data_IF_146445693531
#
_entry.id   IF_146445693531
#
_cell.length_a   1.000
_cell.length_b   1.000
_cell.length_c   1.000
_cell.angle_alpha   90.00
_cell.angle_beta   90.00
_cell.angle_gamma   90.00
#
_symmetry.space_group_name_H-M   'P 1'
#
loop_
_entity.id
_entity.type
_entity.pdbx_description
1 polymer ?
#
# COMPACT_ATOMS: atom_id res chain seq x y z
N UNK A 1 35.98 21.04 -27.56
CA UNK A 1 35.28 19.77 -27.51
C UNK A 1 34.67 20.35 -25.99
N UNK A 2 33.22 20.65 -25.70
CA UNK A 2 32.66 20.48 -24.55
C UNK A 2 32.40 19.79 -23.97
N UNK A 3 32.93 19.39 -22.73
CA UNK A 3 32.54 18.12 -21.66
C UNK A 3 31.23 18.09 -21.36
N UNK A 4 30.49 17.38 -22.37
CA UNK A 4 28.71 17.28 -22.12
C UNK A 4 27.96 16.80 -21.01
N UNK A 5 28.70 15.66 -19.97
CA UNK A 5 28.16 14.73 -19.00
C UNK A 5 28.16 14.65 -17.39
N UNK A 6 28.44 16.25 -16.92
CA UNK A 6 28.66 16.35 -15.64
C UNK A 6 26.59 16.14 -15.56
N UNK A 7 26.51 14.93 -15.51
CA UNK A 7 24.72 15.00 -14.55
C UNK A 7 24.65 16.03 -13.27
N UNK A 8 24.19 16.81 -13.05
CA UNK A 8 24.59 17.59 -11.84
C UNK A 8 22.93 17.30 -11.56
N UNK A 9 23.12 15.83 -10.47
CA UNK A 9 21.63 15.00 -9.72
C UNK A 9 21.36 16.21 -8.60
N UNK A 10 19.52 16.20 -8.89
CA UNK A 10 19.08 17.47 -8.00
C UNK A 10 19.42 17.44 -6.79
N UNK A 11 20.21 18.37 -6.10
CA UNK A 11 20.37 18.54 -5.04
C UNK A 11 18.91 18.82 -4.07
N UNK A 12 18.23 17.78 -3.25
CA UNK A 12 17.59 17.91 -2.84
C UNK A 12 17.58 18.60 -1.09
N UNK A 13 16.52 19.62 -0.36
CA UNK A 13 16.85 19.50 1.43
C UNK A 13 16.12 18.30 1.42
N UNK A 14 16.18 17.96 2.81
CA UNK A 14 15.92 16.95 3.52
C UNK A 14 15.65 17.35 4.78
N UNK A 15 14.89 17.15 5.63
CA UNK A 15 14.62 17.07 7.08
C UNK A 15 14.48 16.24 8.28
N UNK A 16 15.24 15.43 8.60
CA UNK A 16 15.00 13.95 9.23
C UNK A 16 14.65 14.36 10.52
N UNK A 17 14.60 15.01 11.11
CA UNK A 17 14.03 15.56 12.64
C UNK A 17 13.96 16.50 13.23
N UNK A 18 12.89 17.18 13.49
CA UNK A 18 12.82 18.60 14.32
C UNK A 18 13.52 18.24 15.39
N UNK A 19 14.41 19.20 15.80
CA UNK A 19 14.45 19.63 17.14
C UNK A 19 13.65 21.07 17.89
N UNK A 20 14.40 21.20 19.35
CA UNK A 20 13.69 22.54 20.24
C UNK A 20 14.54 23.62 19.41
N UNK A 21 15.83 23.63 19.06
CA UNK A 21 16.38 24.64 18.42
C UNK A 21 16.26 24.76 16.96
N UNK A 22 15.44 24.05 16.51
CA UNK A 22 14.89 24.06 15.22
C UNK A 22 15.35 23.24 14.17
N UNK A 23 14.68 22.86 12.94
CA UNK A 23 14.88 22.37 11.95
C UNK A 23 15.96 21.98 11.09
N UNK A 24 16.40 20.76 11.58
CA UNK A 24 18.03 20.12 11.00
C UNK A 24 17.91 20.24 9.18
N UNK A 25 18.17 21.09 8.75
CA UNK A 25 17.73 21.21 6.91
C UNK A 25 19.50 20.41 6.88
N UNK A 26 19.03 19.52 6.16
CA UNK A 26 20.09 18.75 5.43
C UNK A 26 20.38 18.76 4.28
N UNK A 27 21.34 18.87 2.93
CA UNK A 27 21.37 18.98 1.96
C UNK A 27 21.43 17.33 1.53
N UNK A 28 20.17 16.66 1.13
CA UNK A 28 20.72 15.07 0.39
C UNK A 28 20.63 15.00 -0.60
N UNK A 29 21.06 13.81 -1.85
CA UNK A 29 20.48 13.39 -3.01
C UNK A 29 19.38 12.81 -2.71
N UNK A 30 18.99 12.74 -3.48
CA UNK A 30 17.57 11.69 -3.52
C UNK A 30 17.51 11.17 -4.88
N UNK A 31 17.51 9.10 -4.80
CA UNK A 31 18.31 8.62 -6.12
C UNK A 31 17.55 6.92 -5.96
N UNK A 32 17.04 6.79 -6.09
CA UNK A 32 16.61 4.88 -6.32
C UNK A 32 15.77 5.44 -5.44
N UNK A 33 14.52 6.13 -4.94
CA UNK A 33 13.47 6.21 -3.61
C UNK A 33 13.97 6.32 -2.35
N UNK A 34 15.56 6.56 -2.47
CA UNK A 34 16.19 6.69 -0.82
C UNK A 34 17.05 7.77 -1.35
N UNK A 35 17.37 8.47 -0.01
CA UNK A 35 18.33 9.77 0.82
C UNK A 35 19.83 8.56 0.32
N UNK A 36 20.86 9.25 -0.05
CA UNK A 36 22.02 9.59 0.38
C UNK A 36 22.84 10.60 0.81
N UNK A 37 23.58 10.35 1.62
CA UNK A 37 24.43 11.46 2.47
C UNK A 37 25.78 11.16 2.15
N UNK A 38 26.53 12.27 2.43
CA UNK A 38 28.17 12.17 2.12
C UNK A 38 28.61 11.67 3.97
N UNK A 39 29.55 11.10 4.63
CA UNK A 39 30.75 10.87 5.10
C UNK A 39 30.31 12.40 6.02
N UNK A 40 30.47 13.77 5.64
CA UNK A 40 30.45 14.91 5.94
C UNK A 40 29.17 15.50 6.21
N UNK A 41 28.24 15.02 5.05
CA UNK A 41 26.83 15.07 6.13
C UNK A 41 26.27 14.37 7.11
N UNK A 42 26.46 13.53 6.89
CA UNK A 42 25.81 12.39 8.12
C UNK A 42 26.99 13.17 9.36
N UNK A 43 28.15 13.52 9.39
CA UNK A 43 29.16 14.17 10.36
C UNK A 43 28.13 15.26 11.10
N UNK A 44 27.47 16.19 10.20
CA UNK A 44 27.31 17.30 10.54
C UNK A 44 25.74 16.61 11.31
N UNK A 45 24.62 15.77 10.51
CA UNK A 45 23.26 15.72 11.28
C UNK A 45 23.98 15.66 12.69
N UNK A 46 24.44 14.62 12.80
CA UNK A 46 24.61 13.98 14.30
C UNK A 46 25.37 14.83 15.05
N UNK A 47 26.07 15.94 14.46
CA UNK A 47 27.28 17.01 15.43
C UNK A 47 28.15 16.01 15.70
N UNK A 48 29.08 15.17 15.22
CA UNK A 48 30.48 13.83 15.51
C UNK A 48 31.29 14.66 14.18
N UNK A 49 32.67 14.01 14.79
CA UNK A 49 33.60 14.35 13.74
C UNK A 49 33.11 13.29 12.46
N UNK A 50 33.86 13.92 11.18
CA UNK A 50 33.75 12.33 10.16
C UNK A 50 34.64 11.37 10.92
N UNK A 51 35.44 11.27 11.23
CA UNK A 51 36.55 10.30 11.76
C UNK A 51 35.55 9.12 12.59
N UNK A 52 35.01 9.73 13.46
CA UNK A 52 34.02 9.04 13.87
C UNK A 52 32.51 8.02 13.08
N UNK A 53 32.20 8.53 12.04
CA UNK A 53 31.37 8.09 11.12
C UNK A 53 31.99 7.35 10.37
N UNK A 54 33.43 7.30 10.06
CA UNK A 54 34.15 6.12 9.46
C UNK A 54 34.23 5.00 10.21
N UNK A 55 34.81 4.87 11.47
CA UNK A 55 34.33 4.06 12.38
C UNK A 55 33.25 3.39 12.54
N UNK A 56 32.06 3.91 13.08
CA UNK A 56 30.84 3.98 13.00
C UNK A 56 30.88 2.87 11.21
N UNK A 57 30.62 3.38 10.33
CA UNK A 57 30.50 2.72 8.88
C UNK A 57 31.34 1.47 8.97
N UNK A 58 32.48 1.18 9.26
CA UNK A 58 33.67 -0.01 9.72
C UNK A 58 33.14 -1.45 10.42
N UNK A 59 32.50 -0.68 11.83
CA UNK A 59 31.78 -1.83 12.55
C UNK A 59 30.50 -2.15 12.03
N UNK A 60 29.66 -1.25 11.57
CA UNK A 60 28.50 -1.81 10.59
C UNK A 60 28.68 -3.11 9.63
N UNK A 61 29.97 -2.74 9.13
CA UNK A 61 30.16 -3.63 7.83
C UNK A 61 30.70 -4.74 8.78
N UNK A 62 31.62 -4.66 9.50
CA UNK A 62 32.48 -5.90 10.20
C UNK A 62 30.96 -7.06 10.89
N UNK A 63 30.45 -6.18 11.82
CA UNK A 63 29.37 -6.68 12.43
C UNK A 63 28.31 -7.31 11.16
N UNK A 64 28.28 -7.27 10.10
CA UNK A 64 27.52 -8.10 9.22
C UNK A 64 26.06 -7.32 9.25
N UNK A 65 25.60 -6.20 9.63
CA UNK A 65 24.14 -5.55 9.88
C UNK A 65 23.56 -5.13 8.46
N UNK A 66 24.96 -4.49 7.70
CA UNK A 66 24.84 -4.15 6.73
C UNK A 66 26.02 -4.71 5.62
N UNK A 67 25.26 -4.75 3.79
CA UNK A 67 26.18 -4.77 3.05
C UNK A 67 27.23 -4.01 2.45
N UNK A 68 27.86 -3.56 2.32
CA UNK A 68 28.54 -2.26 1.64
C UNK A 68 28.31 -2.17 0.11
N UNK A 69 28.23 -3.25 -0.50
CA UNK A 69 28.15 -3.02 -2.14
C UNK A 69 26.76 -2.10 -2.15
N UNK A 70 25.59 -2.68 -1.40
CA UNK A 70 24.03 -2.39 -1.72
C UNK A 70 24.12 -0.94 -1.28
N UNK A 71 25.01 -0.48 0.07
CA UNK A 71 24.78 0.79 0.89
C UNK A 71 25.60 1.77 0.94
N UNK A 72 27.07 1.28 -0.05
CA UNK A 72 27.87 2.68 -0.43
C UNK A 72 27.76 2.72 -1.90
N UNK A 73 27.73 4.41 -2.49
CA UNK A 73 28.20 4.44 -4.07
C UNK A 73 29.21 5.95 -3.91
N UNK A 74 30.00 5.42 -5.16
CA UNK A 74 31.03 6.76 -5.43
C UNK A 74 30.39 7.75 -6.39
N UNK A 75 29.77 9.01 -5.96
CA UNK A 75 29.59 9.87 -6.45
C UNK A 75 30.53 11.12 -7.18
N UNK A 76 30.60 11.49 -8.25
CA UNK A 76 31.32 12.37 -8.84
C UNK A 76 30.90 14.16 -8.46
N UNK A 77 32.09 14.68 -7.37
CA UNK A 77 31.34 15.77 -6.87
C UNK A 77 33.03 17.01 -6.91
N UNK A 78 32.21 17.99 -7.90
CA UNK A 78 32.89 19.33 -8.54
C UNK A 78 32.73 19.82 -7.25
N UNK A 79 33.91 20.22 -6.78
CA UNK A 79 34.61 21.77 -5.79
C UNK A 79 35.38 22.67 -6.60
N UNK A 80 35.19 23.89 -6.10
CA UNK A 80 36.03 25.14 -6.59
C UNK A 80 37.02 25.14 -5.02
N UNK A 81 38.17 24.40 -5.51
CA UNK A 81 38.81 25.48 -4.34
C UNK A 81 39.90 26.42 -5.08
N UNK A 82 39.66 27.38 -4.98
CA UNK A 82 40.44 28.88 -5.30
C UNK A 82 39.67 29.13 -7.07
N UNK A 83 40.62 29.42 -7.67
CA UNK A 83 40.24 29.25 -9.12
C UNK A 83 39.84 28.09 -9.77
N UNK A 84 40.81 26.95 -9.33
CA UNK A 84 40.37 25.72 -9.85
C UNK A 84 38.72 24.76 -9.44
N UNK A 85 38.74 24.68 -10.71
CA UNK A 85 37.46 23.46 -10.32
C UNK A 85 37.93 21.75 -10.54
N UNK A 86 37.77 21.06 -9.17
CA UNK A 86 38.56 19.96 -8.97
C UNK A 86 37.13 18.59 -8.38
N UNK A 87 37.27 17.83 -9.66
CA UNK A 87 36.43 16.64 -9.37
C UNK A 87 37.20 15.82 -8.57
N UNK A 88 36.11 15.41 -7.51
CA UNK A 88 36.61 14.18 -6.46
C UNK A 88 35.56 13.03 -6.70
N UNK A 89 36.06 12.15 -6.37
CA UNK A 89 34.92 11.09 -5.81
C UNK A 89 34.58 10.69 -4.95
N UNK A 90 33.45 11.02 -4.04
CA UNK A 90 33.01 11.12 -2.80
C UNK A 90 31.94 9.56 -2.52
N UNK A 91 32.58 9.01 -1.49
CA UNK A 91 31.53 8.33 -0.53
C UNK A 91 30.34 8.96 -0.72
N UNK A 92 29.08 7.91 -1.12
CA UNK A 92 28.03 8.43 0.18
C UNK A 92 27.21 7.27 0.22
N UNK A 93 26.06 7.04 1.20
CA UNK A 93 25.90 6.47 2.38
C UNK A 93 24.43 6.09 2.08
N UNK A 94 23.87 5.33 2.55
CA UNK A 94 22.36 5.27 1.77
C UNK A 94 21.62 5.04 3.52
N UNK A 95 20.03 5.80 3.45
CA UNK A 95 19.53 6.03 4.67
C UNK A 95 19.67 4.69 5.70
N UNK A 96 19.55 3.51 5.57
CA UNK A 96 20.12 2.26 6.30
C UNK A 96 21.18 2.32 7.01
N UNK A 97 21.78 2.94 6.47
CA UNK A 97 23.37 3.38 7.14
C UNK A 97 23.61 4.63 8.34
N UNK A 98 22.58 5.38 7.58
CA UNK A 98 22.58 6.80 8.20
C UNK A 98 22.12 6.26 9.60
N UNK A 99 20.73 5.91 9.23
CA UNK A 99 20.03 5.36 10.58
C UNK A 99 20.79 4.59 11.49
N UNK A 100 21.41 3.35 10.84
CA UNK A 100 22.19 2.26 11.61
C UNK A 100 23.52 3.35 12.79
N UNK A 101 23.90 4.19 12.23
CA UNK A 101 24.93 5.16 12.76
C UNK A 101 24.32 6.65 13.89
N UNK A 102 22.94 6.59 13.54
CA UNK A 102 22.06 7.44 14.93
C UNK A 102 21.69 6.83 15.97
N UNK A 103 21.60 5.43 15.59
CA UNK A 103 21.75 4.44 16.97
C UNK A 103 22.99 4.26 17.83
N UNK A 104 24.08 4.54 17.01
CA UNK A 104 25.53 4.30 17.73
C UNK A 104 25.94 5.46 18.57
N UNK A 105 25.65 6.94 17.53
CA UNK A 105 26.59 8.06 17.78
C UNK A 105 26.15 8.41 19.47
N UNK A 106 27.32 8.79 20.15
CA UNK A 106 27.16 9.29 21.42
C UNK A 106 27.01 10.98 21.36
N UNK A 107 26.08 11.55 21.23
CA UNK A 107 26.27 13.26 20.93
C UNK A 107 24.93 13.75 20.86
N UNK A 108 24.24 15.15 21.33
CA UNK A 108 23.24 14.86 21.82
C UNK A 108 22.05 15.21 20.92
N UNK A 109 22.84 15.48 19.29
CA UNK A 109 21.61 15.13 18.27
C UNK A 109 21.61 13.46 17.83
N UNK A 110 22.40 12.67 18.50
CA UNK A 110 22.49 11.13 18.36
C UNK A 110 20.98 10.81 19.25
N UNK A 111 21.14 11.04 20.62
CA UNK A 111 19.95 11.42 21.68
C UNK A 111 18.93 11.34 21.11
N UNK A 112 18.66 13.24 20.83
CA UNK A 112 17.70 13.37 19.76
C UNK A 112 17.01 12.59 18.83
N UNK A 113 17.69 12.39 17.86
CA UNK A 113 17.09 10.93 16.98
C UNK A 113 16.82 9.82 17.72
N UNK A 114 17.74 9.46 18.93
CA UNK A 114 17.25 8.00 19.13
C UNK A 114 15.50 8.10 19.69
N UNK A 115 15.36 9.73 20.38
CA UNK A 115 14.12 10.25 21.09
C UNK A 115 12.92 10.18 20.09
N UNK A 116 13.13 10.59 18.75
CA UNK A 116 12.52 10.59 17.98
C UNK A 116 12.32 9.37 17.40
N UNK A 117 12.54 8.71 17.19
CA UNK A 117 12.92 7.26 16.25
C UNK A 117 12.01 6.35 17.43
N UNK A 118 12.12 6.33 18.55
CA UNK A 118 11.26 5.64 19.74
C UNK A 118 9.95 6.27 19.62
N UNK A 119 9.72 7.70 19.61
CA UNK A 119 8.38 7.91 19.83
C UNK A 119 8.22 7.76 18.19
N UNK A 120 8.19 7.86 17.04
CA UNK A 120 7.83 7.60 16.21
C UNK A 120 7.68 5.94 15.82
N UNK A 121 8.24 4.98 16.45
CA UNK A 121 7.63 3.77 16.60
C UNK A 121 7.06 3.40 17.66
N UNK A 122 6.66 3.69 18.42
CA UNK A 122 5.70 3.65 19.28
C UNK A 122 4.35 4.02 18.99
N UNK A 123 4.66 5.38 18.19
CA UNK A 123 2.96 6.47 17.42
C UNK A 123 2.55 4.77 16.57
N UNK A 124 3.61 4.43 15.40
CA UNK A 124 3.25 2.81 15.09
C UNK A 124 2.62 1.93 15.85
N UNK A 125 3.15 1.69 16.63
CA UNK A 125 2.83 0.46 17.27
C UNK A 125 1.50 0.59 18.39
N UNK A 126 1.19 2.07 18.70
CA UNK A 126 0.00 2.39 19.35
C UNK A 126 -1.22 2.64 18.65
N UNK A 127 -0.82 3.53 17.56
CA UNK A 127 -2.10 3.54 16.58
C UNK A 127 -2.40 2.97 15.19
N UNK A 128 -0.79 2.42 14.83
CA UNK A 128 -0.68 1.79 13.29
C UNK A 128 -0.63 2.25 12.19
N UNK A 129 -0.12 4.00 12.40
CA UNK A 129 0.46 4.67 11.48
C UNK A 129 1.84 5.56 11.61
N UNK A 130 2.08 6.44 11.21
CA UNK A 130 2.84 7.21 11.39
C UNK A 130 2.58 8.37 10.37
N UNK A 131 2.38 9.82 10.22
CA UNK A 131 2.48 10.99 9.45
C UNK A 131 3.41 11.60 9.61
N UNK A 132 3.78 12.66 8.63
CA UNK A 132 4.43 13.69 8.66
C UNK A 132 3.76 14.90 8.32
N UNK A 133 2.42 15.60 9.02
CA UNK A 133 1.54 16.13 8.68
C UNK A 133 2.42 17.64 7.87
N UNK A 134 3.19 18.33 8.25
CA UNK A 134 3.92 19.40 7.69
C UNK A 134 4.73 19.30 6.48
N UNK A 135 5.03 18.30 6.44
CA UNK A 135 4.86 18.24 4.79
C UNK A 135 4.02 17.47 3.64
N UNK A 136 3.33 17.13 4.53
CA UNK A 136 1.70 16.67 3.56
C UNK A 136 1.05 17.55 3.04
N UNK A 137 0.75 19.02 4.36
CA UNK A 137 0.38 20.06 3.83
C UNK A 137 0.93 20.87 3.00
N UNK A 138 2.58 21.21 3.17
CA UNK A 138 3.69 21.45 2.03
C UNK A 138 4.17 20.90 1.16
N UNK A 139 3.50 20.68 -0.03
CA UNK A 139 4.23 19.76 -1.06
C UNK A 139 5.47 20.55 -1.43
N UNK A 140 6.50 19.70 -2.28
CA UNK A 140 7.81 20.73 -2.33
C UNK A 140 7.46 21.47 -3.95
N UNK A 141 6.88 22.74 -3.79
CA UNK A 141 6.93 23.80 -4.89
C UNK A 141 8.22 23.87 -5.67
N UNK A 142 8.23 23.13 -7.03
CA UNK A 142 9.03 23.36 -8.28
C UNK A 142 10.30 22.30 -8.46
N UNK A 143 11.80 22.90 -8.19
CA UNK A 143 12.63 21.71 -8.83
C UNK A 143 12.76 20.58 -7.42
N UNK A 144 12.29 20.80 -6.54
CA UNK A 144 12.94 19.62 -5.40
C UNK A 144 12.92 18.61 -5.84
N UNK A 145 14.01 17.52 -5.26
CA UNK A 145 13.89 16.33 -5.56
C UNK A 145 13.33 15.48 -4.57
N UNK A 146 12.52 15.33 -3.84
CA UNK A 146 12.06 14.54 -3.10
C UNK A 146 10.46 15.05 -3.78
N UNK A 147 10.19 12.99 -3.86
CA UNK A 147 8.78 13.01 -4.26
C UNK A 147 7.83 13.07 -3.41
N UNK A 148 6.78 13.72 -4.07
CA UNK A 148 5.39 13.50 -3.27
C UNK A 148 4.77 12.78 -3.17
N UNK A 149 4.38 12.23 -2.20
CA UNK A 149 3.68 10.50 -1.97
C UNK A 149 2.37 10.76 -1.71
N UNK A 150 1.69 12.18 -1.16
CA UNK A 150 0.55 12.35 -1.15
C UNK A 150 -1.02 11.57 -1.78
N UNK A 151 -0.80 11.24 -2.90
CA UNK A 151 -1.78 10.54 -3.79
C UNK A 151 -1.64 9.11 -3.76
N UNK A 152 -0.88 8.39 -3.26
CA UNK A 152 -0.55 7.74 -3.19
C UNK A 152 -0.94 7.11 -1.65
N UNK A 153 -0.57 7.66 -0.65
CA UNK A 153 -1.47 7.76 0.79
C UNK A 153 -2.73 7.85 0.33
N UNK A 154 -3.26 8.67 0.11
CA UNK A 154 -4.73 8.66 -0.25
C UNK A 154 -5.30 7.43 -0.66
N UNK A 155 -4.48 6.90 -1.43
CA UNK A 155 -5.14 5.96 -2.38
C UNK A 155 -5.36 4.28 -1.44
N UNK A 156 -4.05 4.65 -0.55
CA UNK A 156 -4.27 3.56 0.41
C UNK A 156 -4.61 3.49 1.52
N UNK A 157 -5.06 5.31 1.94
CA UNK A 157 -6.55 5.38 2.53
C UNK A 157 -7.88 4.83 2.35
N UNK A 158 -7.78 5.53 0.57
CA UNK A 158 -9.34 5.29 0.37
C UNK A 158 -9.61 3.54 0.08
N UNK A 159 -8.32 2.97 0.17
CA UNK A 159 -8.50 1.63 0.14
C UNK A 159 -9.07 0.68 1.07
N UNK A 160 -8.53 1.02 2.47
CA UNK A 160 -8.52 0.93 3.54
C UNK A 160 -9.72 1.17 4.03
N UNK A 161 -10.12 2.42 3.73
CA UNK A 161 -11.84 2.62 3.94
C UNK A 161 -12.83 2.13 3.28
N UNK A 162 -12.55 1.65 2.19
CA UNK A 162 -12.90 0.78 1.19
C UNK A 162 -13.20 -0.85 1.62
N UNK A 163 -12.42 -1.77 2.73
CA UNK A 163 -12.16 -2.53 3.35
C UNK A 163 -13.68 -2.48 3.57
N UNK A 164 -14.53 -4.26 3.44
CA UNK A 164 -15.28 -4.43 3.45
C UNK A 164 -15.93 -4.38 4.88
N UNK A 165 -15.14 -4.75 5.66
CA UNK A 165 -14.96 -4.70 7.37
C UNK A 165 -15.25 -3.41 7.83
N UNK A 166 -14.48 -2.45 7.07
CA UNK A 166 -14.56 -0.80 7.50
C UNK A 166 -16.21 -0.34 6.80
N UNK A 167 -16.28 -0.36 5.66
CA UNK A 167 -17.58 -0.13 5.08
C UNK A 167 -18.97 -0.88 5.77
N UNK A 168 -18.82 -1.81 6.29
CA UNK A 168 -19.72 -2.22 7.37
C UNK A 168 -19.92 -1.67 8.38
N UNK A 169 -19.15 -1.55 9.26
CA UNK A 169 -18.50 -1.00 10.73
C UNK A 169 -19.63 0.52 10.13
N UNK A 170 -18.86 1.38 9.22
CA UNK A 170 -19.48 2.44 8.93
C UNK A 170 -20.82 2.98 8.45
N UNK A 171 -21.43 1.89 7.79
CA UNK A 171 -22.54 1.49 7.58
C UNK A 171 -23.39 1.42 8.36
N UNK A 172 -23.11 0.57 9.19
CA UNK A 172 -23.70 -0.04 10.25
C UNK A 172 -23.74 1.53 11.67
N UNK A 173 -23.00 2.00 11.38
CA UNK A 173 -23.01 2.93 12.17
C UNK A 173 -23.74 4.49 12.00
N UNK A 174 -23.71 4.63 10.76
CA UNK A 174 -24.94 5.58 9.68
C UNK A 174 -26.30 5.16 9.92
N UNK A 175 -26.56 3.76 9.55
CA UNK A 175 -27.83 3.44 9.31
C UNK A 175 -28.39 3.00 10.47
N UNK A 176 -27.44 2.48 11.85
CA UNK A 176 -28.16 2.37 13.07
C UNK A 176 -28.64 3.92 13.84
N UNK A 177 -28.54 5.12 12.95
CA UNK A 177 -28.98 5.99 13.38
C UNK A 177 -30.85 5.77 12.75
N UNK A 178 -31.26 5.13 11.56
CA UNK A 178 -32.37 5.21 11.30
C UNK A 178 -33.33 4.30 12.20
N UNK A 179 -34.46 5.24 12.27
CA UNK A 179 -35.50 4.79 13.30
C UNK A 179 -35.79 2.94 13.44
N UNK A 180 -35.91 2.59 12.23
CA UNK A 180 -36.58 1.56 12.06
C UNK A 180 -35.26 0.26 12.30
N UNK A 181 -34.08 1.03 12.09
CA UNK A 181 -33.08 -0.24 11.97
C UNK A 181 -32.91 -1.14 13.89
N UNK A 182 -33.07 -2.50 12.95
CA UNK A 182 -32.91 -3.73 14.08
C UNK A 182 -31.74 -4.45 13.04
N UNK A 183 -30.43 -4.95 14.25
CA UNK A 183 -29.66 -5.69 13.59
C UNK A 183 -30.29 -7.16 12.93
N UNK A 184 -30.89 -7.80 14.25
CA UNK A 184 -31.86 -9.06 14.04
C UNK A 184 -32.81 -9.39 12.85
N UNK A 185 -33.07 -8.26 12.17
CA UNK A 185 -33.84 -8.28 11.58
C UNK A 185 -33.82 -8.87 10.07
N UNK A 186 -34.80 -9.55 8.94
CA UNK A 186 -34.43 -10.05 7.69
C UNK A 186 -34.05 -8.94 6.76
N UNK A 187 -35.20 -8.02 7.25
CA UNK A 187 -35.94 -6.55 6.13
C UNK A 187 -33.93 -6.28 6.64
N UNK A 188 -32.98 -5.70 7.66
CA UNK A 188 -31.71 -5.06 7.18
C UNK A 188 -31.19 -6.16 7.06
N UNK A 189 -30.98 -6.83 7.05
CA UNK A 189 -30.28 -7.90 6.29
C UNK A 189 -30.71 -8.01 4.68
N UNK A 190 -31.48 -7.67 4.25
CA UNK A 190 -31.92 -7.58 2.66
C UNK A 190 -31.45 -5.98 2.13
N UNK A 191 -32.03 -5.03 2.83
CA UNK A 191 -31.49 -3.91 2.78
C UNK A 191 -29.92 -3.61 2.33
N UNK A 192 -29.07 -3.87 3.34
CA UNK A 192 -27.22 -4.15 3.02
C UNK A 192 -27.44 -5.01 1.56
N UNK A 193 -27.83 -6.15 1.77
CA UNK A 193 -27.48 -6.88 0.54
C UNK A 193 -27.69 -5.91 -0.88
N UNK A 194 -29.46 -5.01 -0.89
CA UNK A 194 -29.56 -4.35 -1.27
C UNK A 194 -28.59 -3.13 -2.01
N UNK A 195 -28.13 -2.82 -1.03
CA UNK A 195 -26.86 -1.41 -1.50
C UNK A 195 -25.72 -2.43 -1.84
N UNK A 196 -25.12 -3.33 -1.43
CA UNK A 196 -24.05 -4.17 -2.09
C UNK A 196 -23.96 -4.10 -3.35
N UNK A 197 -25.74 -4.62 -3.91
CA UNK A 197 -25.60 -5.04 -5.14
C UNK A 197 -25.61 -3.63 -6.08
N UNK A 198 -26.26 -2.70 -6.06
CA UNK A 198 -26.39 -1.54 -6.66
C UNK A 198 -25.01 -0.79 -6.34
N UNK A 199 -24.17 -0.62 -5.53
CA UNK A 199 -22.69 -0.70 -5.34
C UNK A 199 -21.83 -1.12 -6.59
N UNK A 200 -21.66 -2.49 -6.51
CA UNK A 200 -21.24 -3.47 -7.46
C UNK A 200 -22.10 -2.81 -8.65
N UNK A 201 -23.14 -2.96 -8.67
CA UNK A 201 -23.73 -2.52 -10.51
C UNK A 201 -23.23 -1.30 -11.34
N UNK A 202 -23.43 -0.32 -10.14
CA UNK A 202 -22.59 1.35 -10.47
C UNK A 202 -21.14 1.01 -10.74
N UNK A 203 -20.47 0.31 -10.62
CA UNK A 203 -19.29 -0.12 -10.84
C UNK A 203 -18.93 -0.87 -12.50
N UNK A 204 -19.24 -2.24 -12.14
CA UNK A 204 -19.02 -3.45 -13.48
C UNK A 204 -20.24 -3.66 -14.20
N UNK A 205 -21.62 -2.79 -14.54
CA UNK A 205 -22.26 -3.32 -14.34
C UNK A 205 -23.46 -4.50 -14.34
N UNK A 206 -22.79 -5.54 -13.04
CA UNK A 206 -23.19 -6.61 -12.90
C UNK A 206 -23.46 -6.23 -11.22
N UNK A 207 -24.67 -7.13 -10.98
CA UNK A 207 -24.59 -7.91 -9.45
C UNK A 207 -23.67 -8.53 -8.64
N UNK A 208 -23.06 -8.61 -8.12
CA UNK A 208 -22.32 -9.36 -7.60
C UNK A 208 -22.12 -10.94 -7.60
N UNK A 209 -23.60 -11.57 -7.92
CA UNK A 209 -24.18 -13.33 -7.95
C UNK A 209 -23.62 -12.87 -9.71
N UNK A 210 -24.16 -12.17 -10.61
CA UNK A 210 -23.44 -12.32 -12.08
C UNK A 210 -22.66 -12.11 -12.32
N UNK A 211 -22.03 -11.18 -11.53
CA UNK A 211 -20.14 -11.09 -11.97
C UNK A 211 -19.55 -12.16 -11.42
N UNK A 212 -20.31 -13.17 -10.51
CA UNK A 212 -19.02 -14.76 -10.01
C UNK A 212 -19.54 -15.75 -11.24
N UNK A 213 -20.95 -15.72 -11.30
CA UNK A 213 -21.17 -16.65 -12.22
C UNK A 213 -20.47 -16.38 -13.84
N UNK A 214 -20.39 -14.87 -14.03
CA UNK A 214 -19.84 -14.75 -15.42
C UNK A 214 -18.17 -15.01 -15.53
N UNK A 215 -17.42 -14.82 -14.43
CA UNK A 215 -16.28 -14.66 -14.66
C UNK A 215 -15.49 -15.93 -13.70
N UNK A 216 -16.30 -16.57 -13.01
CA UNK A 216 -15.69 -17.96 -12.50
C UNK A 216 -15.50 -18.82 -13.56
N UNK A 217 -14.14 -19.47 -13.81
CA UNK A 217 -13.77 -20.47 -14.59
C UNK A 217 -12.45 -21.24 -14.52
N UNK A 218 -12.91 -22.40 -14.41
CA UNK A 218 -11.52 -23.35 -14.08
C UNK A 218 -10.52 -23.82 -14.74
N UNK A 219 -10.98 -23.05 -16.03
CA UNK A 219 -9.63 -23.06 -17.13
C UNK A 219 -8.51 -21.96 -16.51
N UNK A 220 -9.00 -21.00 -16.29
CA UNK A 220 -8.29 -19.59 -16.45
C UNK A 220 -7.46 -19.76 -14.56
N UNK A 221 -6.11 -19.15 -15.09
CA UNK A 221 -5.35 -19.46 -14.39
C UNK A 221 -5.90 -18.61 -12.61
N UNK A 222 -6.39 -19.12 -11.47
CA UNK A 222 -6.79 -18.89 -10.17
C UNK A 222 -8.07 -18.68 -10.89
N UNK A 223 -8.63 -19.81 -11.43
CA UNK A 223 -10.08 -19.61 -12.08
C UNK A 223 -11.27 -18.49 -12.38
N UNK A 224 -10.04 -17.11 -12.58
CA UNK A 224 -10.37 -16.15 -13.11
C UNK A 224 -10.47 -15.09 -12.02
N UNK A 225 -9.75 -15.49 -10.76
CA UNK A 225 -9.81 -14.51 -9.31
C UNK A 225 -8.58 -13.77 -9.67
N UNK A 226 -8.76 -12.12 -9.63
CA UNK A 226 -7.67 -11.18 -9.54
C UNK A 226 -6.99 -10.96 -8.38
N UNK A 227 -7.71 -11.15 -7.20
CA UNK A 227 -7.17 -11.13 -5.66
C UNK A 227 -7.79 -12.36 -4.90
N UNK A 228 -6.90 -12.91 -3.93
CA UNK A 228 -7.51 -13.81 -3.00
C UNK A 228 -6.40 -13.87 -1.95
N UNK A 229 -6.76 -14.04 -0.80
CA UNK A 229 -5.94 -14.47 0.28
C UNK A 229 -4.86 -15.96 0.12
N UNK A 230 -3.93 -15.40 0.72
CA UNK A 230 -2.57 -17.23 0.69
C UNK A 230 -2.47 -17.13 -0.55
N UNK A 231 -1.49 -18.64 -0.22
CA UNK A 231 -0.64 -18.99 -1.69
C UNK A 231 -1.71 -19.90 -2.75
N UNK A 232 -2.83 -20.51 -2.53
CA UNK A 232 -3.39 -21.38 -3.00
C UNK A 232 -5.10 -20.72 -3.00
N UNK A 233 -5.67 -20.63 -4.03
CA UNK A 233 -7.08 -20.65 -3.85
C UNK A 233 -7.90 -21.48 -3.26
N UNK A 234 -8.75 -20.77 -2.35
CA UNK A 234 -10.17 -21.49 -1.70
C UNK A 234 -11.10 -21.51 -2.20
N UNK A 235 -12.35 -22.50 -1.22
CA UNK A 235 -13.31 -22.44 -1.95
C UNK A 235 -13.90 -21.20 -1.23
N UNK A 236 -13.79 -20.45 -0.38
CA UNK A 236 -14.39 -19.18 0.51
C UNK A 236 -14.08 -17.95 -0.79
N UNK A 237 -12.93 -17.94 -1.50
CA UNK A 237 -12.54 -17.05 -2.74
C UNK A 237 -13.13 -16.90 -3.67
N UNK A 238 -14.03 -17.58 -3.99
CA UNK A 238 -14.30 -18.45 -5.53
C UNK A 238 -15.75 -17.65 -5.33
N UNK A 239 -16.40 -17.74 -4.09
CA UNK A 239 -17.49 -16.88 -3.50
C UNK A 239 -17.85 -15.55 -3.39
N UNK A 240 -16.13 -14.74 -3.50
CA UNK A 240 -16.70 -13.49 -2.93
C UNK A 240 -16.54 -12.48 -4.20
N UNK A 241 -17.35 -11.72 -4.89
CA UNK A 241 -17.71 -10.92 -5.77
C UNK A 241 -16.58 -10.03 -6.02
N UNK A 242 -15.82 -9.63 -5.12
CA UNK A 242 -14.73 -8.52 -5.04
C UNK A 242 -13.42 -9.08 -5.39
N UNK A 243 -13.04 -10.15 -5.41
CA UNK A 243 -11.69 -10.92 -6.08
C UNK A 243 -12.23 -12.07 -7.10
N UNK A 244 -12.89 -10.61 -7.92
CA UNK A 244 -13.20 -10.90 -9.69
C UNK A 244 -12.85 -9.50 -10.27
N UNK A 245 -12.73 -9.00 -9.64
CA UNK A 245 -12.86 -7.57 -9.89
C UNK A 245 -11.35 -7.04 -10.74
N UNK A 246 -11.65 -6.51 -11.57
CA UNK A 246 -9.92 -5.45 -12.04
C UNK A 246 -9.74 -4.32 -11.19
N UNK A 247 -8.29 -4.43 -11.50
CA UNK A 247 -7.94 -3.32 -10.43
C UNK A 247 -8.56 -1.55 -10.50
N UNK A 248 -8.92 -1.30 -12.07
CA UNK A 248 -9.70 -0.22 -12.52
C UNK A 248 -11.21 -0.40 -11.81
N UNK A 249 -11.76 -1.89 -11.71
CA UNK A 249 -13.35 -1.38 -11.05
C UNK A 249 -13.18 -1.30 -9.38
N UNK A 250 -11.77 -1.94 -8.81
CA UNK A 250 -11.56 -1.84 -7.34
C UNK A 250 -11.65 -0.66 -7.05
N UNK A 251 -10.71 0.82 -7.49
CA UNK A 251 -10.25 1.65 -7.46
C UNK A 251 -11.73 2.60 -7.86
N UNK A 252 -12.72 2.24 -8.78
CA UNK A 252 -13.83 2.69 -9.29
C UNK A 252 -14.89 2.74 -8.05
N UNK A 253 -14.85 1.36 -7.14
CA UNK A 253 -15.92 0.58 -6.37
C UNK A 253 -15.54 1.55 -4.96
N UNK A 254 -14.22 1.15 -4.64
CA UNK A 254 -13.40 2.42 -3.70
C UNK A 254 -14.09 3.90 -4.05
N UNK A 255 -13.93 4.09 -4.63
CA UNK A 255 -14.36 5.35 -4.64
C UNK A 255 -15.87 5.88 -4.52
N UNK A 256 -16.70 4.98 -5.40
CA UNK A 256 -17.89 5.21 -5.21
C UNK A 256 -18.44 4.98 -3.45
N UNK A 257 -18.19 4.03 -2.86
CA UNK A 257 -18.48 3.60 -2.13
C UNK A 257 -17.96 5.03 -1.05
N UNK A 258 -16.62 5.13 -1.12
CA UNK A 258 -16.47 6.50 -0.03
C UNK A 258 -17.07 7.81 -0.04
N UNK A 259 -17.44 7.92 -1.32
CA UNK A 259 -18.69 9.18 -1.78
C UNK A 259 -19.83 9.22 -1.08
N UNK A 260 -20.03 7.90 -1.15
CA UNK A 260 -21.70 7.39 -0.65
C UNK A 260 -21.48 7.81 1.12
N UNK A 261 -20.37 7.01 1.77
CA UNK A 261 -20.38 6.78 2.77
C UNK A 261 -20.02 8.35 3.57
N UNK A 262 -19.71 9.49 2.78
CA UNK A 262 -19.32 10.47 3.29
C UNK A 262 -20.79 11.63 3.43
N UNK A 263 -21.36 11.29 2.18
CA UNK A 263 -22.58 11.32 1.59
C UNK A 263 -23.54 11.37 2.95
N UNK A 264 -24.01 10.08 3.30
CA UNK A 264 -24.76 9.69 4.53
C UNK A 264 -24.23 10.36 5.88
N UNK A 265 -23.09 10.49 6.26
CA UNK A 265 -22.23 10.68 7.33
C UNK A 265 -23.01 12.34 7.07
N UNK A 266 -23.08 12.93 6.90
CA UNK A 266 -23.60 14.48 6.25
C UNK A 266 -25.15 14.23 6.84
N UNK A 267 -25.62 13.42 5.43
CA UNK A 267 -27.24 13.13 6.22
C UNK A 267 -28.05 13.27 7.17
N UNK A 268 -27.12 12.35 8.51
CA UNK A 268 -26.98 11.58 9.21
C UNK A 268 -26.77 12.63 10.84
N UNK A 269 -25.59 13.47 10.43
CA UNK A 269 -25.37 14.76 10.98
C UNK A 269 -26.25 15.73 11.28
N UNK A 270 -27.03 15.78 9.89
CA UNK A 270 -28.23 17.09 9.80
C UNK A 270 -29.34 16.63 10.77
N UNK A 271 -29.00 15.42 11.54
CA UNK A 271 -30.45 14.94 12.79
C UNK A 271 -32.03 14.68 11.71
N UNK A 272 -31.57 14.36 10.76
CA UNK A 272 -33.01 14.10 9.92
C UNK A 272 -33.34 12.52 9.97
N UNK A 273 -34.79 12.84 11.03
CA UNK A 273 -34.86 11.10 11.22
C UNK A 273 -35.40 10.80 9.85
N UNK A 274 -34.45 9.57 9.20
CA UNK A 274 -34.47 8.63 8.19
C UNK A 274 -34.58 7.22 8.60
N UNK A 275 -35.59 6.73 7.42
CA UNK A 275 -35.68 4.86 7.61
C UNK A 275 -34.80 4.32 6.88
N UNK A 276 -34.79 2.83 7.00
CA UNK A 276 -34.00 2.58 6.04
C UNK A 276 -34.47 2.60 4.08
N UNK A 277 -35.73 2.34 4.33
CA UNK A 277 -36.20 2.72 3.03
C UNK A 277 -35.62 3.93 2.11
N UNK A 278 -35.36 5.12 3.24
CA UNK A 278 -35.28 6.68 2.38
C UNK A 278 -33.37 6.54 2.14
N UNK A 279 -33.07 5.85 2.68
CA UNK A 279 -31.76 5.32 2.71
C UNK A 279 -31.49 4.47 1.02
N UNK A 280 -32.09 3.63 0.63
CA UNK A 280 -32.09 3.21 -0.71
C UNK A 280 -32.90 4.17 -1.99
N UNK A 281 -34.03 4.89 -1.63
CA UNK A 281 -33.85 5.97 -2.39
C UNK A 281 -33.03 7.31 -2.92
N UNK A 282 -32.04 6.96 -1.25
CA UNK A 282 -30.86 8.36 -1.51
C UNK A 282 -30.08 7.34 -2.26
N UNK A 283 -29.58 6.28 -2.10
CA UNK A 283 -28.43 5.81 -2.70
C UNK A 283 -28.77 6.00 -4.18
N UNK A 284 -30.07 5.60 -4.80
CA UNK A 284 -30.96 5.99 -6.15
C UNK A 284 -30.66 7.30 -6.82
N UNK A 285 -30.70 8.10 -5.97
CA UNK A 285 -30.59 9.51 -6.25
C UNK A 285 -29.11 9.81 -6.47
N UNK A 286 -28.17 9.48 -4.85
CA UNK A 286 -26.84 9.41 -5.71
C UNK A 286 -26.16 9.10 -6.51
N UNK A 287 -26.58 8.00 -7.05
CA UNK A 287 -25.63 7.29 -7.99
C UNK A 287 -26.02 7.78 -9.51
N UNK A 288 -27.43 8.43 -9.36
CA UNK A 288 -28.09 9.00 -10.81
C UNK A 288 -27.05 10.51 -10.66
N UNK A 289 -27.29 11.03 -9.49
CA UNK A 289 -26.48 12.40 -9.19
C UNK A 289 -25.54 12.40 -9.71
N UNK A 290 -24.32 11.76 -9.99
CA UNK A 290 -23.27 11.25 -10.61
C UNK A 290 -22.82 9.97 -11.74
N UNK A 291 -23.70 10.51 -12.09
CA UNK A 291 -24.01 9.60 -13.52
C UNK A 291 -23.83 8.54 -14.36
N UNK A 292 -24.00 7.48 -12.73
CA UNK A 292 -24.05 5.95 -12.62
C UNK A 292 -25.04 5.59 -12.94
N UNK A 293 -25.47 4.32 -13.42
CA UNK A 293 -26.18 3.10 -13.44
C UNK A 293 -27.26 2.90 -12.52
N UNK A 294 -28.25 2.76 -12.24
CA UNK A 294 -28.57 1.91 -11.31
C UNK A 294 -29.24 0.66 -11.22
N UNK A 295 -29.18 -0.07 -10.42
CA UNK A 295 -29.60 -1.41 -10.74
C UNK A 295 -31.06 -1.18 -10.66
N UNK A 296 -31.82 -1.67 -11.36
CA UNK A 296 -33.50 -2.21 -11.62
C UNK A 296 -33.52 -3.30 -10.99
N UNK A 297 -34.01 -3.55 -9.95
CA UNK A 297 -34.65 -5.03 -9.19
C UNK A 297 -33.71 -5.68 -8.41
N UNK A 298 -33.76 -7.28 -8.69
CA UNK A 298 -32.51 -7.85 -7.84
C UNK A 298 -31.68 -8.78 -8.65
N UNK A 299 -31.47 -8.14 -10.10
CA UNK A 299 -30.60 -8.78 -11.21
C UNK A 299 -31.08 -10.29 -11.48
N UNK A 300 -30.38 -10.52 -12.60
CA UNK A 300 -30.80 -11.74 -13.50
C UNK A 300 -30.75 -13.26 -13.03
N UNK A 301 -28.90 -13.14 -12.00
CA UNK A 301 -28.71 -14.55 -11.62
C UNK A 301 -28.48 -14.61 -9.88
N UNK A 302 -29.44 -15.39 -9.21
CA UNK A 302 -29.42 -15.53 -7.91
C UNK A 302 -28.51 -15.94 -7.10
N UNK A 303 -27.83 -15.59 -6.13
CA UNK A 303 -26.76 -15.48 -5.29
C UNK A 303 -26.88 -17.36 -5.12
N UNK A 304 -27.75 -17.97 -4.75
CA UNK A 304 -27.54 -19.81 -4.56
C UNK A 304 -26.82 -20.02 -6.34
N UNK A 305 -27.11 -19.58 -7.51
CA UNK A 305 -27.30 -20.07 -8.96
C UNK A 305 -25.21 -20.12 -8.75
N UNK A 306 -24.76 -18.50 -8.48
CA UNK A 306 -23.85 -18.16 -8.83
C UNK A 306 -22.98 -18.90 -7.79
N UNK A 307 -22.80 -19.42 -6.67
CA UNK A 307 -22.34 -20.35 -5.62
C UNK A 307 -22.47 -21.64 -5.92
N UNK A 308 -23.17 -22.33 -6.73
CA UNK A 308 -23.13 -23.30 -7.38
C UNK A 308 -22.47 -23.32 -8.01
N UNK A 309 -22.66 -22.76 -9.43
CA UNK A 309 -21.68 -22.74 -10.24
C UNK A 309 -20.10 -22.46 -9.53
N UNK A 310 -20.14 -21.25 -9.13
CA UNK A 310 -18.69 -21.35 -8.32
C UNK A 310 -17.85 -22.34 -7.69
N UNK A 311 -19.13 -23.38 -7.24
CA UNK A 311 -18.04 -24.31 -6.36
C UNK A 311 -18.02 -25.40 -7.28
N UNK A 312 -18.45 -25.64 -8.29
CA UNK A 312 -18.71 -26.60 -9.18
C UNK A 312 -17.32 -26.71 -10.18
N UNK A 313 -16.80 -25.54 -10.56
CA UNK A 313 -15.62 -25.34 -11.27
C UNK A 313 -14.47 -25.19 -10.62
N UNK A 314 -14.89 -24.99 -8.71
CA UNK A 314 -13.86 -24.99 -7.66
C UNK A 314 -13.29 -26.76 -7.66
N UNK A 315 -14.25 -27.82 -7.79
CA UNK A 315 -14.06 -28.59 -7.69
C UNK A 315 -13.11 -29.13 -8.86
N UNK A 316 -13.35 -29.03 -10.12
CA UNK A 316 -12.58 -28.84 -11.41
C UNK A 316 -11.45 -28.41 -11.44
N UNK A 317 -11.28 -27.15 -10.96
CA UNK A 317 -9.89 -26.26 -11.15
C UNK A 317 -9.04 -27.41 -9.95
N UNK A 318 -9.76 -27.44 -8.64
CA UNK A 318 -8.67 -27.91 -7.40
C UNK A 318 -8.25 -30.00 -8.07
N UNK A 319 -8.80 -30.57 -8.83
CA UNK A 319 -8.48 -32.05 -9.26
C UNK A 319 -7.32 -31.60 -10.52
N UNK A 320 -7.61 -30.54 -11.34
CA UNK A 320 -6.50 -30.29 -12.63
C UNK A 320 -5.40 -29.73 -11.49
N UNK A 321 -5.49 -29.15 -10.62
CA UNK A 321 -4.06 -28.79 -10.04
C UNK A 321 -3.57 -29.56 -8.58
N UNK A 322 -4.65 -30.72 -7.99
CA UNK A 322 -3.69 -31.73 -7.54
C UNK A 322 -3.00 -32.57 -8.93
N UNK A 323 -3.58 -33.09 -9.97
CA UNK A 323 -3.24 -33.73 -11.17
C UNK A 323 -1.41 -33.40 -11.55
N UNK A 324 -1.73 -31.72 -11.66
CA UNK A 324 -0.40 -31.03 -11.88
C UNK A 324 0.89 -31.50 -10.62
N UNK A 325 0.41 -31.21 -9.92
CA UNK A 325 1.47 -31.55 -8.22
C UNK A 325 1.60 -32.51 -8.58
N UNK A 326 1.37 -33.75 -8.57
CA UNK A 326 1.31 -34.68 -8.83
C UNK A 326 2.40 -35.24 -9.73
N UNK A 327 2.07 -34.71 -11.16
CA UNK A 327 3.15 -34.53 -12.08
C UNK A 327 4.47 -33.83 -11.87
N UNK A 328 4.30 -33.10 -10.85
CA UNK A 328 5.33 -31.61 -10.77
C UNK A 328 6.53 -32.83 -9.85
N UNK A 329 5.79 -33.75 -8.70
CA UNK A 329 6.26 -34.50 -7.90
C UNK A 329 6.89 -35.95 -8.37
N UNK A 330 6.35 -36.54 -9.08
CA UNK A 330 6.83 -37.11 -10.41
C UNK A 330 8.06 -36.68 -10.60
N UNK A 331 8.23 -35.94 -11.91
CA UNK A 331 9.52 -34.87 -12.31
C UNK A 331 10.37 -34.75 -11.37
N UNK A 332 10.10 -34.07 -10.38
CA UNK A 332 10.94 -33.60 -8.89
C UNK A 332 12.26 -35.56 -8.22
N UNK A 333 11.10 -36.17 -8.37
CA UNK A 333 11.46 -37.30 -7.58
C UNK A 333 12.55 -37.53 -8.76
N UNK A 334 12.21 -38.05 -9.84
CA UNK A 334 13.22 -38.77 -11.04
C UNK A 334 14.52 -38.01 -11.57
N UNK A 335 14.19 -36.51 -10.92
CA UNK A 335 15.47 -35.86 -10.88
C UNK A 335 16.37 -36.14 -10.02
N UNK A 336 15.59 -36.11 -8.36
CA UNK A 336 16.40 -36.44 -7.66
C UNK A 336 17.24 -38.36 -7.99
N UNK A 337 16.14 -39.15 -8.59
CA UNK A 337 17.19 -40.37 -8.89
C UNK A 337 17.75 -40.26 -10.11
N UNK A 338 17.80 -39.16 -10.94
CA UNK A 338 19.37 -38.70 -11.24
C UNK A 338 20.44 -38.33 -11.35
N UNK A 339 19.80 -37.31 -10.31
CA UNK A 339 21.18 -37.09 -9.76
C UNK A 339 22.08 -37.88 -8.51
N UNK A 340 21.35 -38.63 -8.15
CA UNK A 340 22.10 -39.74 -7.19
C UNK A 340 23.07 -40.49 -7.92
N UNK A 341 22.08 -40.76 -9.08
CA UNK A 341 23.32 -41.85 -10.01
C UNK A 341 24.35 -40.90 -10.90
N UNK A 342 24.49 -39.62 -10.65
CA UNK A 342 25.68 -38.92 -10.96
C UNK A 342 26.57 -38.32 -10.02
N UNK A 343 26.31 -38.43 -8.89
CA UNK A 343 27.33 -38.32 -7.95
C UNK A 343 27.88 -39.64 -7.50
N UNK A 344 27.23 -40.46 -8.41
CA UNK A 344 28.31 -41.68 -7.31
C UNK A 344 29.18 -42.08 -8.54
N UNK A 345 29.21 -42.09 -9.67
CA UNK A 345 30.25 -41.95 -11.27
C UNK A 345 31.37 -40.76 -10.52
#
# INVERSE_FOLDING_TARGET
MADKDVIQSPAGEFVMFASDDGTVRITCRFEYETLWLSQAAIAALYQVTPQAITQHIKAIYEEGELEQKATCKAYLQVQQEGQRKVNRNTLHYSLPVILAIGYRVRSTRGTQFRQWATQTLQEYLVKGFVMDDERLKNPPVGSSAVPDYFDEMLERIRDIRASERRVYLRVREIFALAADYQPSLKETTQFFQTIQNKLHFACTGHTAAELIHQRVDATQPHMGLTSYKGEEVRKSDVTTAKNYLSQDEVSELNRVVNMWLDFAEDQAKRRKQVFLEDWQTKLDQFLQFNDRDVLEGAGKISKKAADEKACSEYIEYENKQRLLKEAEGEKDIVGLLKWDKQAKR
#
